data_IF_048252656963
#
_entry.id   IF_048252656963
#
_cell.length_a   1.000
_cell.length_b   1.000
_cell.length_c   1.000
_cell.angle_alpha   90.00
_cell.angle_beta   90.00
_cell.angle_gamma   90.00
#
_symmetry.space_group_name_H-M   'P 1'
#
loop_
_entity.id
_entity.type
_entity.pdbx_description
1 polymer ?
#
# COMPACT_ATOMS: atom_id res chain seq x y z
N UNK A 1 -3.20 -34.29 3.39
CA UNK A 1 -2.95 -33.38 2.38
C UNK A 1 -3.28 -33.06 0.77
N UNK A 2 -3.60 -32.37 0.48
CA UNK A 2 -4.37 -32.18 -1.30
C UNK A 2 -2.98 -32.43 -1.90
N UNK A 3 -4.12 -33.67 -2.79
CA UNK A 3 -2.85 -34.78 -3.63
C UNK A 3 -2.77 -33.71 -4.92
N UNK A 4 -2.13 -32.80 -5.00
CA UNK A 4 -1.70 -32.20 -6.40
C UNK A 4 -0.90 -30.78 -6.05
N UNK A 5 -0.83 -30.59 -7.10
CA UNK A 5 0.62 -29.05 -7.07
C UNK A 5 -0.76 -27.57 -6.99
N UNK A 6 -0.38 -26.90 -5.89
CA UNK A 6 -1.08 -25.92 -5.60
C UNK A 6 -0.96 -24.88 -6.81
N UNK A 7 -2.47 -24.61 -7.37
CA UNK A 7 -2.32 -23.38 -8.16
C UNK A 7 -3.16 -22.57 -8.11
N UNK A 8 -2.74 -21.00 -8.24
CA UNK A 8 -3.62 -20.39 -8.62
C UNK A 8 -4.85 -19.96 -9.50
N UNK A 9 -6.07 -19.87 -9.51
CA UNK A 9 -6.97 -19.61 -10.57
C UNK A 9 -6.34 -18.69 -11.57
N UNK A 10 -7.26 -18.70 -12.53
CA UNK A 10 -7.05 -18.39 -13.88
C UNK A 10 -7.66 -16.74 -13.80
N UNK A 11 -7.11 -15.68 -14.01
CA UNK A 11 -7.59 -14.00 -13.79
C UNK A 11 -7.09 -13.90 -12.00
N UNK A 12 -6.53 -15.20 -11.47
CA UNK A 12 -5.80 -14.35 -10.22
C UNK A 12 -4.87 -13.09 -10.15
N UNK A 13 -4.88 -11.82 -9.56
CA UNK A 13 -4.01 -10.84 -9.75
C UNK A 13 -3.62 -10.85 -8.20
N UNK A 14 -1.84 -11.42 -8.12
CA UNK A 14 -1.33 -11.39 -7.36
C UNK A 14 -0.43 -10.08 -7.28
N UNK A 15 -0.40 -9.24 -6.18
CA UNK A 15 -0.05 -8.11 -6.30
C UNK A 15 0.40 -7.36 -4.74
N UNK A 16 1.31 -6.61 -4.94
CA UNK A 16 1.19 -5.70 -3.41
C UNK A 16 0.66 -4.18 -3.83
N UNK A 17 0.69 -3.71 -2.32
CA UNK A 17 -0.39 -2.03 -2.03
C UNK A 17 0.52 -1.61 -1.03
N UNK A 18 0.07 -0.46 -0.96
CA UNK A 18 0.99 0.41 -0.15
C UNK A 18 0.16 1.86 0.38
N UNK A 19 0.28 2.41 0.99
CA UNK A 19 -0.57 3.85 1.55
C UNK A 19 0.40 5.05 1.12
N UNK A 20 -0.49 6.76 0.65
CA UNK A 20 0.28 7.68 0.49
C UNK A 20 1.35 7.76 1.63
N UNK A 21 0.78 8.07 2.79
CA UNK A 21 1.57 8.54 3.77
C UNK A 21 2.60 7.61 4.95
N UNK A 22 2.39 6.53 4.08
CA UNK A 22 3.46 5.46 4.85
C UNK A 22 4.51 5.24 4.30
N UNK A 23 5.01 5.77 2.52
CA UNK A 23 5.74 5.44 2.00
C UNK A 23 5.99 6.93 1.08
N UNK A 24 5.17 7.89 0.72
CA UNK A 24 5.22 9.17 0.09
C UNK A 24 6.66 9.83 0.55
N UNK A 25 6.19 10.12 1.85
CA UNK A 25 7.24 11.25 2.78
C UNK A 25 7.00 12.63 2.25
N UNK A 26 7.98 13.53 2.02
CA UNK A 26 7.88 14.89 1.30
C UNK A 26 6.20 15.71 1.56
N UNK A 27 6.45 15.32 2.63
CA UNK A 27 4.98 16.03 3.20
C UNK A 27 4.92 17.45 3.31
N UNK A 28 6.43 18.20 3.22
CA UNK A 28 6.04 19.71 3.03
C UNK A 28 6.21 20.04 1.44
N UNK A 29 6.94 19.62 1.05
CA UNK A 29 6.53 19.80 -0.56
C UNK A 29 5.49 19.89 -1.31
N UNK A 30 6.10 20.87 -2.70
CA UNK A 30 4.96 20.99 -4.01
C UNK A 30 3.97 21.29 -3.61
N UNK A 31 3.51 22.18 -2.38
CA UNK A 31 2.35 21.70 -2.19
C UNK A 31 1.44 21.31 -1.44
N UNK A 32 1.61 20.31 -1.17
CA UNK A 32 0.87 19.06 -0.35
C UNK A 32 0.27 19.38 0.85
N UNK A 33 -1.02 19.43 1.05
CA UNK A 33 -2.20 20.13 2.32
C UNK A 33 -1.63 19.19 3.33
N UNK A 34 -1.88 19.26 4.57
CA UNK A 34 -1.59 18.52 5.98
C UNK A 34 -3.38 17.19 5.56
N UNK A 35 -2.71 16.43 6.18
CA UNK A 35 -3.58 15.30 5.98
C UNK A 35 -3.23 15.52 7.93
N UNK A 36 -4.77 14.66 8.60
CA UNK A 36 -4.61 14.63 9.77
C UNK A 36 -3.90 13.46 10.44
N UNK A 37 -3.04 12.64 9.21
CA UNK A 37 -2.16 12.30 9.58
C UNK A 37 -0.74 12.55 10.10
N UNK A 38 -0.58 13.89 9.63
CA UNK A 38 0.78 14.75 9.96
C UNK A 38 0.45 15.56 11.30
N UNK A 39 -0.70 15.28 11.38
CA UNK A 39 -0.90 16.32 12.83
C UNK A 39 -1.33 15.04 14.32
N UNK A 40 -1.05 13.68 13.99
CA UNK A 40 -1.01 12.61 14.75
C UNK A 40 0.08 12.60 14.80
N UNK A 41 1.33 12.44 14.20
CA UNK A 41 2.71 12.25 14.30
C UNK A 41 3.55 13.16 14.31
N UNK A 42 3.38 13.75 14.50
CA UNK A 42 4.17 15.02 14.18
C UNK A 42 4.85 15.34 15.87
#
# INVERSE_FOLDING_TARGET
MPNGPLRLPDGFVLGASTSSHQIEGAVTSDGRGPSIWDTFAA
#
